data_IF_382156106248
#
_entry.id   IF_382156106248
#
_cell.length_a   1.000
_cell.length_b   1.000
_cell.length_c   1.000
_cell.angle_alpha   90.00
_cell.angle_beta   90.00
_cell.angle_gamma   90.00
#
_symmetry.space_group_name_H-M   'P 1'
#
loop_
_entity.id
_entity.type
_entity.pdbx_description
1 polymer ?
#
# COMPACT_ATOMS: atom_id res chain seq x y z
N UNK A 1 7.69 22.63 24.07
CA UNK A 1 8.95 23.61 23.18
C UNK A 1 9.46 22.42 22.33
N UNK A 2 10.38 21.84 22.98
CA UNK A 2 11.08 20.86 22.58
C UNK A 2 10.80 19.90 22.33
N UNK A 3 9.79 19.00 23.13
CA UNK A 3 8.49 17.90 23.01
C UNK A 3 8.13 17.95 21.71
N UNK A 4 7.46 19.44 21.68
CA UNK A 4 6.50 19.66 19.73
C UNK A 4 7.39 19.04 18.88
N UNK A 5 8.26 19.89 18.65
CA UNK A 5 9.47 19.48 17.48
C UNK A 5 9.70 17.99 17.26
N UNK A 6 9.96 17.47 18.45
CA UNK A 6 9.64 15.85 18.74
C UNK A 6 8.23 14.97 17.81
N UNK A 7 7.06 15.46 18.31
CA UNK A 7 5.99 14.96 18.21
C UNK A 7 5.75 15.36 16.71
N UNK A 8 6.14 16.58 15.97
CA UNK A 8 5.45 16.92 15.14
C UNK A 8 6.51 16.52 13.91
N UNK A 9 8.04 16.13 14.35
CA UNK A 9 8.82 15.35 13.30
C UNK A 9 8.34 13.83 13.17
N UNK A 10 8.00 13.18 14.58
CA UNK A 10 7.33 11.82 14.40
C UNK A 10 6.08 11.54 13.24
N UNK A 11 4.97 12.71 13.68
CA UNK A 11 3.75 12.94 13.23
C UNK A 11 4.29 12.57 11.54
N UNK A 12 5.06 13.66 10.94
CA UNK A 12 5.37 13.82 9.56
C UNK A 12 6.23 12.74 8.77
N UNK A 13 7.42 12.06 10.21
CA UNK A 13 8.10 10.77 9.81
C UNK A 13 7.02 9.46 9.18
N UNK A 14 6.02 9.55 10.26
CA UNK A 14 4.79 8.17 10.50
C UNK A 14 3.89 8.49 9.31
N UNK A 15 3.64 9.91 8.76
CA UNK A 15 3.01 10.06 7.36
C UNK A 15 3.48 9.86 5.87
N UNK A 16 5.17 9.90 5.88
CA UNK A 16 5.69 9.69 5.29
C UNK A 16 5.54 7.93 5.19
N UNK A 17 5.48 7.12 6.01
CA UNK A 17 5.36 5.65 6.36
C UNK A 17 4.02 5.08 5.72
N UNK A 18 3.13 5.78 6.14
CA UNK A 18 1.90 5.75 5.58
C UNK A 18 1.45 5.70 3.91
N UNK A 19 2.03 7.22 3.72
CA UNK A 19 2.15 7.42 1.65
C UNK A 19 3.07 6.35 1.27
N UNK A 20 3.69 5.85 1.65
CA UNK A 20 4.77 4.30 0.95
C UNK A 20 3.79 3.45 1.28
N UNK A 21 2.91 2.96 2.02
CA UNK A 21 1.82 1.53 2.06
C UNK A 21 1.09 2.18 1.70
N UNK A 22 0.56 3.48 0.71
CA UNK A 22 -0.57 3.92 0.19
C UNK A 22 -0.22 3.43 -1.56
N UNK A 23 1.16 4.38 -1.85
CA UNK A 23 1.63 4.27 -3.07
C UNK A 23 2.21 2.77 -3.46
N UNK A 24 2.37 1.65 -2.19
CA UNK A 24 3.06 0.56 -2.61
C UNK A 24 1.37 -0.22 -3.29
N UNK A 25 0.59 -0.40 -2.50
CA UNK A 25 -0.96 -0.33 -2.99
C UNK A 25 -0.89 -0.40 -4.62
N UNK A 26 -1.12 0.93 -5.15
CA UNK A 26 -0.88 1.18 -6.40
C UNK A 26 -0.06 0.42 -7.19
N UNK A 27 1.00 -0.13 -6.74
CA UNK A 27 1.51 -1.30 -7.69
C UNK A 27 1.05 -2.17 -7.36
N UNK A 28 0.48 -2.91 -8.72
CA UNK A 28 -0.16 -4.28 -9.05
C UNK A 28 1.04 -5.66 -9.60
N UNK A 29 0.77 -6.21 -8.46
CA UNK A 29 1.72 -6.61 -8.01
C UNK A 29 1.80 -8.48 -9.04
N UNK A 30 0.66 -8.52 -9.76
CA UNK A 30 0.25 -9.41 -10.56
C UNK A 30 -0.26 -10.62 -9.71
N UNK A 31 -0.49 -10.52 -8.28
CA UNK A 31 -0.72 -11.79 -7.88
C UNK A 31 -2.74 -11.15 -7.12
N UNK A 32 -3.11 -12.52 -7.85
CA UNK A 32 -4.36 -12.61 -7.20
C UNK A 32 -4.94 -11.80 -6.39
N UNK A 33 -5.77 -10.86 -5.57
CA UNK A 33 -6.41 -10.34 -4.65
C UNK A 33 -7.40 -9.85 -4.35
N UNK A 34 -8.21 -10.21 -3.92
CA UNK A 34 -9.64 -9.70 -3.25
C UNK A 34 -10.20 -8.45 -4.05
N UNK A 35 -9.55 -7.60 -3.28
CA UNK A 35 -9.33 -6.03 -3.84
C UNK A 35 -9.38 -5.56 -5.27
N UNK A 36 -8.65 -6.66 -5.86
CA UNK A 36 -8.71 -6.20 -7.61
C UNK A 36 -10.39 -6.13 -7.98
N UNK A 37 -11.71 -6.78 -7.27
CA UNK A 37 -12.91 -6.57 -7.68
C UNK A 37 -13.71 -5.54 -6.74
N UNK A 38 -13.30 -4.83 -5.63
CA UNK A 38 -13.50 -3.87 -5.42
C UNK A 38 -14.38 -2.86 -6.16
N UNK A 39 -13.83 -2.60 -7.23
CA UNK A 39 -14.32 -1.72 -8.19
C UNK A 39 -16.01 -1.89 -8.73
N UNK A 40 -15.99 -3.33 -9.12
CA UNK A 40 -16.84 -4.42 -9.42
C UNK A 40 -18.02 -4.42 -8.64
N UNK A 41 -19.26 -3.47 -9.49
CA UNK A 41 -20.86 -3.57 -9.20
C UNK A 41 -21.73 -4.53 -9.79
N UNK A 42 -22.14 -5.04 -9.24
CA UNK A 42 -23.70 -5.95 -10.18
C UNK A 42 -24.85 -5.63 -9.63
N UNK A 43 -25.68 -5.85 -10.76
CA UNK A 43 -27.24 -5.40 -10.26
C UNK A 43 -28.07 -6.70 -9.64
N UNK A 44 -28.14 -6.23 -8.21
CA UNK A 44 -28.73 -7.22 -7.12
C UNK A 44 -30.22 -6.96 -7.35
N UNK A 45 -30.99 -7.70 -7.90
CA UNK A 45 -32.36 -7.27 -7.86
C UNK A 45 -33.06 -5.79 -8.00
N UNK A 46 -31.80 -5.07 -9.12
CA UNK A 46 -32.60 -3.23 -9.55
C UNK A 46 -31.83 -2.84 -7.98
N UNK A 47 -30.71 -2.99 -7.58
CA UNK A 47 -29.97 -2.14 -6.83
C UNK A 47 -28.07 -2.59 -7.43
N UNK A 48 -27.58 -1.85 -7.31
CA UNK A 48 -26.09 -1.59 -7.90
C UNK A 48 -25.17 -2.05 -6.47
N UNK A 49 -24.36 -3.27 -6.55
CA UNK A 49 -24.24 -3.62 -5.52
C UNK A 49 -22.49 -4.29 -5.51
N UNK A 50 -22.39 -3.92 -4.98
CA UNK A 50 -20.28 -4.05 -4.60
C UNK A 50 -20.68 -5.99 -4.58
N UNK A 51 -19.79 -6.63 -5.51
CA UNK A 51 -19.71 -8.39 -5.20
C UNK A 51 -19.11 -8.06 -4.03
N UNK A 52 -18.88 -7.99 -3.21
CA UNK A 52 -18.39 -8.39 -2.04
C UNK A 52 -19.64 -8.42 -1.14
N UNK A 53 -20.35 -8.17 -1.51
CA UNK A 53 -22.02 -7.53 -0.89
C UNK A 53 -22.79 -8.88 -1.37
N UNK A 54 -22.86 -9.35 -2.37
CA UNK A 54 -23.51 -10.26 -3.44
C UNK A 54 -22.68 -11.77 -3.16
N UNK A 55 -21.77 -11.77 -3.16
CA UNK A 55 -20.65 -12.83 -2.92
C UNK A 55 -19.29 -13.08 -2.14
N UNK A 56 -19.44 -14.39 -2.00
CA UNK A 56 -18.02 -14.59 -1.29
C UNK A 56 -16.65 -14.77 -2.31
N UNK A 57 -15.42 -13.84 -1.98
CA UNK A 57 -14.82 -13.61 -3.17
C UNK A 57 -13.70 -14.29 -2.15
N UNK A 58 -12.89 -15.44 -2.54
CA UNK A 58 -11.54 -15.77 -2.10
C UNK A 58 -10.32 -15.84 -2.72
N UNK A 59 -9.32 -16.17 -2.46
CA UNK A 59 -8.43 -16.23 -3.14
C UNK A 59 -7.61 -17.42 -2.97
N UNK A 60 -7.61 -18.63 -3.56
CA UNK A 60 -7.28 -20.17 -3.15
C UNK A 60 -6.10 -20.06 -3.39
N UNK A 61 -5.40 -19.74 -4.83
CA UNK A 61 -3.55 -19.61 -4.95
C UNK A 61 -3.67 -18.19 -5.65
N UNK A 62 -2.38 -17.68 -5.74
CA UNK A 62 -1.76 -16.74 -5.97
C UNK A 62 -2.25 -16.21 -7.82
N UNK A 63 -2.42 -16.69 -8.54
CA UNK A 63 -2.95 -16.21 -10.15
C UNK A 63 -4.62 -16.73 -10.02
N UNK A 64 -5.62 -16.95 -8.85
CA UNK A 64 -7.00 -17.41 -8.97
C UNK A 64 -7.66 -16.44 -8.00
N UNK A 65 -8.56 -15.91 -8.55
CA UNK A 65 -9.77 -15.08 -7.22
C UNK A 65 -11.20 -16.15 -7.70
N UNK A 66 -11.51 -16.83 -6.86
CA UNK A 66 -12.53 -17.74 -6.80
C UNK A 66 -13.81 -16.62 -6.46
N UNK A 67 -15.29 -16.47 -7.21
CA UNK A 67 -16.42 -15.70 -6.87
C UNK A 67 -17.12 -16.55 -6.70
N UNK A 68 -18.31 -16.67 -4.92
CA UNK A 68 -19.18 -18.01 -5.01
C UNK A 68 -20.30 -16.38 -4.39
N UNK A 69 -21.06 -16.67 -5.43
CA UNK A 69 -22.69 -15.53 -5.14
C UNK A 69 -23.14 -16.48 -4.42
N UNK A 70 -24.33 -15.69 -3.58
CA UNK A 70 -25.04 -16.01 -2.18
C UNK A 70 -26.37 -16.89 -2.97
N UNK A 71 -26.65 -16.27 -3.88
CA UNK A 71 -27.80 -16.86 -5.13
C UNK A 71 -27.24 -17.25 -5.90
N UNK A 72 -27.68 -18.63 -7.01
CA UNK A 72 -26.84 -19.35 -7.76
C UNK A 72 -28.00 -18.83 -9.43
N UNK A 73 -28.66 -17.43 -9.04
CA UNK A 73 -29.69 -17.21 -10.50
C UNK A 73 -28.32 -15.45 -10.55
N UNK A 74 -27.44 -15.30 -9.19
CA UNK A 74 -26.09 -14.54 -9.61
C UNK A 74 -25.41 -14.51 -10.61
N UNK A 75 -24.41 -16.01 -10.45
CA UNK A 75 -23.75 -16.41 -11.23
C UNK A 75 -23.47 -15.61 -12.67
N UNK A 76 -24.59 -15.68 -13.54
CA UNK A 76 -24.46 -15.11 -14.45
C UNK A 76 -24.36 -13.58 -14.77
N UNK A 77 -24.85 -12.97 -13.94
CA UNK A 77 -25.10 -11.38 -13.95
C UNK A 77 -23.13 -11.24 -13.34
N UNK A 78 -23.41 -11.55 -12.25
CA UNK A 78 -21.69 -11.48 -11.50
C UNK A 78 -20.66 -12.02 -12.44
N UNK A 79 -20.97 -12.75 -13.54
CA UNK A 79 -19.75 -13.17 -14.25
C UNK A 79 -19.13 -12.17 -15.76
N UNK A 80 -20.78 -11.23 -15.66
CA UNK A 80 -20.95 -10.65 -17.09
C UNK A 80 -20.27 -9.46 -16.38
N UNK A 81 -20.89 -8.95 -14.79
CA UNK A 81 -20.62 -7.35 -14.48
C UNK A 81 -18.87 -7.43 -14.75
N UNK A 82 -17.77 -8.75 -13.93
CA UNK A 82 -16.61 -8.99 -14.05
C UNK A 82 -16.18 -8.95 -15.47
N UNK A 83 -16.82 -9.31 -16.48
CA UNK A 83 -15.99 -9.53 -17.72
C UNK A 83 -16.17 -7.88 -18.40
N UNK A 84 -17.59 -6.99 -17.72
CA UNK A 84 -17.62 -5.70 -18.41
C UNK A 84 -16.74 -4.50 -17.67
N UNK A 85 -16.20 -4.92 -16.55
CA UNK A 85 -15.36 -3.61 -15.61
C UNK A 85 -13.94 -3.21 -16.21
N UNK A 86 -13.70 -4.00 -17.85
CA UNK A 86 -12.14 -4.01 -18.26
C UNK A 86 -11.41 -3.58 -17.30
N UNK A 87 -11.09 -4.73 -16.42
CA UNK A 87 -9.89 -5.10 -15.35
C UNK A 87 -8.78 -5.69 -16.14
N UNK A 88 -9.11 -6.43 -17.62
CA UNK A 88 -8.26 -7.73 -18.06
C UNK A 88 -8.28 -9.07 -17.59
N UNK A 89 -9.48 -9.53 -16.72
CA UNK A 89 -10.06 -10.39 -16.53
C UNK A 89 -11.19 -11.48 -17.10
N UNK A 90 -10.51 -12.70 -17.34
CA UNK A 90 -11.50 -13.65 -17.99
C UNK A 90 -12.22 -14.17 -17.14
N UNK A 91 -13.40 -13.92 -16.80
CA UNK A 91 -14.54 -15.07 -16.03
C UNK A 91 -14.46 -15.95 -16.00
N UNK A 92 -14.34 -17.23 -15.57
CA UNK A 92 -15.37 -18.40 -16.62
C UNK A 92 -16.12 -19.28 -15.21
N UNK A 93 -17.44 -19.51 -15.44
CA UNK A 93 -18.18 -20.23 -14.55
C UNK A 93 -18.43 -21.14 -14.56
N UNK A 94 -19.02 -22.15 -13.40
CA UNK A 94 -19.51 -24.12 -13.64
C UNK A 94 -20.45 -23.66 -13.17
N UNK A 95 -21.61 -22.62 -13.01
CA UNK A 95 -22.96 -22.70 -12.56
C UNK A 95 -23.50 -22.66 -11.22
N UNK A 96 -22.16 -22.42 -10.26
CA UNK A 96 -21.90 -22.28 -9.24
C UNK A 96 -21.11 -21.21 -8.66
N UNK A 97 -19.62 -21.35 -8.99
CA UNK A 97 -18.38 -20.49 -8.53
C UNK A 97 -17.87 -19.81 -9.52
N UNK A 98 -17.40 -18.96 -9.85
CA UNK A 98 -17.24 -18.04 -11.21
C UNK A 98 -15.58 -18.18 -10.68
N UNK A 99 -14.66 -18.30 -11.46
CA UNK A 99 -13.37 -18.40 -11.54
C UNK A 99 -12.71 -17.32 -12.14
N UNK A 100 -11.97 -17.03 -11.70
CA UNK A 100 -11.33 -15.38 -12.33
C UNK A 100 -9.71 -15.62 -12.19
N UNK A 101 -9.04 -16.27 -13.58
CA UNK A 101 -7.76 -16.07 -13.50
C UNK A 101 -6.89 -14.56 -13.56
N UNK A 102 -6.12 -14.68 -12.48
CA UNK A 102 -5.14 -13.22 -12.63
C UNK A 102 -3.91 -13.76 -13.95
N UNK A 103 -3.81 -12.64 -14.78
CA UNK A 103 -2.89 -13.20 -15.87
C UNK A 103 -1.45 -13.21 -14.67
N UNK A 104 -0.46 -13.87 -14.97
CA UNK A 104 0.68 -13.33 -14.08
C UNK A 104 1.86 -12.56 -15.33
N UNK A 105 2.13 -12.11 -14.64
CA UNK A 105 3.61 -10.87 -14.95
C UNK A 105 4.82 -11.59 -16.02
N UNK A 106 5.20 -11.12 -17.02
CA UNK A 106 6.21 -11.56 -17.28
C UNK A 106 7.19 -11.05 -16.43
N UNK A 107 8.73 -11.79 -16.51
CA UNK A 107 9.68 -11.44 -16.04
C UNK A 107 10.17 -10.55 -15.98
N UNK A 108 9.80 -9.57 -17.15
CA UNK A 108 10.33 -7.90 -17.76
C UNK A 108 9.70 -7.09 -16.86
N UNK A 109 8.50 -7.28 -16.80
CA UNK A 109 6.95 -6.91 -16.09
C UNK A 109 7.70 -6.76 -14.62
N UNK A 110 7.55 -7.32 -14.16
CA UNK A 110 8.49 -8.34 -12.46
C UNK A 110 9.63 -7.01 -12.62
N UNK A 111 10.67 -7.07 -12.96
CA UNK A 111 11.70 -5.59 -12.77
C UNK A 111 11.58 -4.42 -13.13
N UNK A 112 10.53 -4.43 -14.24
CA UNK A 112 10.40 -2.81 -13.94
C UNK A 112 9.17 -2.13 -12.55
N UNK A 113 8.45 -3.52 -12.22
CA UNK A 113 7.75 -2.66 -10.85
C UNK A 113 8.74 -2.61 -9.83
N UNK A 114 10.15 -3.83 -9.50
CA UNK A 114 10.86 -3.78 -8.18
C UNK A 114 11.24 -2.72 -8.56
N UNK A 115 11.48 -2.01 -10.08
CA UNK A 115 12.49 -0.91 -9.94
C UNK A 115 11.46 0.65 -9.76
N UNK A 116 10.22 0.23 -9.52
CA UNK A 116 8.71 1.43 -9.37
C UNK A 116 9.02 1.62 -7.97
N UNK A 117 8.97 0.25 -6.94
CA UNK A 117 8.70 -0.05 -5.77
C UNK A 117 10.21 0.86 -4.97
N UNK A 118 11.45 0.29 -5.85
CA UNK A 118 12.71 1.53 -5.34
C UNK A 118 12.70 2.85 -5.23
N UNK A 119 11.74 3.28 -6.75
CA UNK A 119 11.89 4.32 -6.63
C UNK A 119 10.59 5.38 -5.79
N UNK A 120 9.52 4.75 -4.85
CA UNK A 120 8.48 4.74 -3.73
C UNK A 120 9.30 4.95 -2.58
N UNK A 121 10.25 4.20 -2.20
CA UNK A 121 10.57 3.70 -1.16
C UNK A 121 11.90 4.93 -0.91
N UNK A 122 12.62 5.14 -2.06
CA UNK A 122 13.52 6.26 -2.37
C UNK A 122 12.88 7.78 -1.53
N UNK A 123 11.61 7.77 -2.72
CA UNK A 123 10.59 9.21 -2.33
C UNK A 123 10.58 8.98 -0.74
N UNK A 124 10.39 8.03 -0.01
CA UNK A 124 9.57 8.12 1.45
C UNK A 124 10.93 8.38 2.55
N UNK A 125 12.35 7.68 2.04
CA UNK A 125 13.24 7.92 2.56
C UNK A 125 13.94 9.37 2.33
N UNK A 126 13.92 9.95 1.28
CA UNK A 126 13.87 11.44 1.33
C UNK A 126 13.08 12.59 2.32
N UNK A 127 11.86 12.49 2.27
CA UNK A 127 10.81 12.78 2.82
C UNK A 127 11.14 12.35 4.70
N UNK A 128 11.35 11.27 4.84
CA UNK A 128 12.13 11.18 6.75
C UNK A 128 13.24 12.28 6.56
N UNK A 129 14.07 11.97 5.67
CA UNK A 129 15.47 12.49 5.66
C UNK A 129 15.43 14.78 5.80
N UNK A 130 14.08 14.48 5.12
CA UNK A 130 14.03 16.33 5.34
C UNK A 130 13.32 16.36 6.62
N UNK A 131 12.26 15.42 6.76
CA UNK A 131 11.50 16.13 8.20
C UNK A 131 12.35 16.27 9.60
N UNK A 132 13.83 15.23 9.60
CA UNK A 132 15.28 15.40 10.34
C UNK A 132 15.40 16.56 10.07
N UNK A 133 15.59 16.70 8.63
CA UNK A 133 16.49 18.56 8.33
C UNK A 133 15.37 19.22 9.22
N UNK A 134 14.62 19.73 9.04
CA UNK A 134 13.58 20.57 9.79
C UNK A 134 13.17 20.63 11.13
N UNK A 135 13.31 19.60 11.58
CA UNK A 135 13.46 19.66 13.16
C UNK A 135 14.55 19.88 13.77
N UNK A 136 16.10 19.44 12.82
CA UNK A 136 17.55 19.81 13.46
C UNK A 136 16.98 21.46 13.20
N UNK A 137 17.29 21.95 12.47
CA UNK A 137 16.84 23.45 11.38
C UNK A 137 16.13 24.38 12.85
N UNK A 138 14.78 23.78 13.39
CA UNK A 138 13.85 24.27 14.27
C UNK A 138 14.94 24.20 15.65
N UNK A 139 15.45 23.05 15.80
CA UNK A 139 15.97 23.23 17.22
C UNK A 139 17.39 24.08 17.26
N UNK A 140 17.87 24.21 16.10
CA UNK A 140 19.38 25.48 15.96
C UNK A 140 18.88 26.15 16.32
N UNK A 141 17.38 26.82 15.20
CA UNK A 141 16.87 28.03 16.20
C UNK A 141 16.63 28.29 17.82
N UNK A 142 15.79 27.06 18.10
CA UNK A 142 15.92 27.85 19.82
C UNK A 142 17.03 28.12 20.13
N UNK A 143 17.87 27.47 19.89
CA UNK A 143 19.49 27.36 20.70
C UNK A 143 20.08 28.84 20.64
N UNK A 144 19.45 29.21 19.17
CA UNK A 144 20.49 30.55 18.86
C UNK A 144 19.13 31.49 19.75
N UNK A 145 18.06 31.29 19.60
CA UNK A 145 17.42 32.16 20.34
C UNK A 145 17.48 32.14 22.28
N UNK A 146 18.13 31.19 22.38
CA UNK A 146 18.62 30.75 23.93
C UNK A 146 17.26 30.30 24.49
N UNK A 147 16.49 30.11 23.55
CA UNK A 147 15.02 29.41 24.28
C UNK A 147 15.61 27.25 24.81
N UNK A 148 16.44 26.89 24.73
CA UNK A 148 16.97 25.68 25.07
C UNK A 148 18.97 25.98 25.35
N UNK A 149 18.98 24.67 26.15
CA UNK A 149 20.32 24.79 26.27
C UNK A 149 21.18 23.92 25.41
N UNK A 150 22.51 23.63 25.07
CA UNK A 150 23.16 22.99 24.20
C UNK A 150 23.12 21.33 24.67
N UNK A 151 23.08 21.05 25.78
CA UNK A 151 22.80 19.82 26.41
C UNK A 151 21.30 19.51 26.24
N UNK A 152 20.62 20.38 25.37
CA UNK A 152 18.89 19.74 25.56
C UNK A 152 19.09 19.60 24.07
N UNK A 153 19.65 20.44 23.17
CA UNK A 153 19.61 20.52 21.68
C UNK A 153 20.16 19.18 21.30
N UNK A 154 21.24 18.79 21.81
CA UNK A 154 22.15 17.48 21.71
C UNK A 154 20.91 16.67 22.00
N UNK A 155 20.61 16.31 23.31
CA UNK A 155 19.74 15.61 23.34
C UNK A 155 18.24 15.45 22.33
N UNK A 156 17.84 16.48 22.01
CA UNK A 156 16.74 16.58 21.22
C UNK A 156 17.14 16.15 20.00
N UNK A 157 18.16 16.42 19.17
CA UNK A 157 19.07 16.23 18.12
C UNK A 157 18.81 14.34 17.58
N UNK A 158 19.98 14.12 18.75
CA UNK A 158 20.07 12.33 18.78
C UNK A 158 18.92 11.53 18.80
N UNK A 159 17.24 12.21 19.72
CA UNK A 159 16.31 11.36 19.63
C UNK A 159 16.05 11.65 17.78
N UNK A 160 15.81 12.94 17.49
CA UNK A 160 15.49 12.81 15.96
C UNK A 160 16.50 11.72 15.55
N UNK A 161 17.38 11.51 15.53
CA UNK A 161 18.55 11.20 14.77
C UNK A 161 18.44 9.26 14.93
N UNK A 162 17.79 9.08 16.14
CA UNK A 162 16.73 7.40 16.58
C UNK A 162 15.82 7.32 15.50
N UNK A 163 14.74 8.55 15.37
CA UNK A 163 13.73 7.91 15.16
C UNK A 163 13.78 8.20 13.70
N UNK A 164 14.63 8.71 13.04
CA UNK A 164 15.03 8.76 11.42
C UNK A 164 15.27 6.84 11.33
N UNK A 165 16.55 6.90 11.55
CA UNK A 165 17.05 5.43 11.89
C UNK A 165 15.69 4.44 11.79
N UNK A 166 14.93 4.63 13.01
CA UNK A 166 13.99 3.37 12.66
C UNK A 166 12.76 3.43 11.77
N UNK A 167 12.57 4.77 11.34
CA UNK A 167 11.97 5.05 9.97
C UNK A 167 12.67 4.61 8.95
N UNK A 168 13.90 4.99 9.11
CA UNK A 168 14.51 4.23 7.41
C UNK A 168 14.63 2.86 7.34
N UNK A 169 14.83 2.34 8.47
CA UNK A 169 14.81 0.67 8.64
C UNK A 169 13.38 0.05 8.29
N UNK A 170 12.24 0.51 8.89
CA UNK A 170 10.83 0.43 8.54
C UNK A 170 11.38 0.80 7.43
N UNK A 171 11.13 1.27 6.42
CA UNK A 171 11.23 1.64 4.46
C UNK A 171 11.72 0.50 4.32
N UNK A 172 12.88 0.28 4.31
CA UNK A 172 13.69 -0.99 3.82
C UNK A 172 13.16 -2.39 3.94
N UNK A 173 12.30 -2.97 5.64
CA UNK A 173 11.47 -3.90 5.73
C UNK A 173 10.36 -3.30 4.43
N UNK A 174 9.31 -2.64 4.48
CA UNK A 174 8.33 -3.01 3.32
C UNK A 174 8.87 -2.88 2.11
N UNK A 175 9.98 -2.43 1.80
CA UNK A 175 10.20 -2.39 0.22
C UNK A 175 10.80 -4.29 0.30
N UNK A 176 11.89 -4.50 0.79
CA UNK A 176 11.87 -5.72 1.10
C UNK A 176 10.72 -6.81 0.64
N UNK A 177 9.66 -6.72 1.61
CA UNK A 177 8.27 -7.86 1.95
C UNK A 177 7.59 -7.24 -0.02
N UNK A 178 7.53 -5.97 0.02
CA UNK A 178 7.04 -6.15 -1.74
C UNK A 178 7.66 -6.39 -2.79
N UNK A 179 9.15 -6.72 -2.55
CA UNK A 179 9.79 -7.28 -3.70
C UNK A 179 9.53 -8.82 -3.53
N UNK A 180 9.63 -9.53 -2.39
CA UNK A 180 9.25 -10.60 -2.13
C UNK A 180 7.87 -10.83 -2.52
N UNK A 181 6.95 -9.94 -2.78
CA UNK A 181 5.38 -10.44 -3.28
C UNK A 181 5.12 -9.65 -4.70
N UNK A 182 6.10 -9.18 -5.87
CA UNK A 182 6.58 -8.56 -6.66
C UNK A 182 6.84 -10.03 -7.56
N UNK A 183 7.99 -10.63 -6.66
CA UNK A 183 8.72 -11.64 -7.37
C UNK A 183 7.94 -12.91 -7.27
N UNK A 184 7.14 -13.18 -6.36
CA UNK A 184 6.60 -14.21 -5.94
C UNK A 184 6.00 -14.80 -6.96
N UNK A 185 5.51 -16.59 -7.34
CA UNK A 185 5.14 -16.93 -8.48
C UNK A 185 4.06 -17.45 -8.36
#
# INVERSE_FOLDING_TARGET
MINDVIKDAQKHMHGAIEALHRDFKTLRTGRANAAMLDSVTVDYYGTPTPIAQAASVKVPEASLIVVEPWDKSMVAPVEKAIRNADLGLNPASDGKVIRVPVPQLTEERRKELVKKAHGIAEAARTAIRNVRRDGNDHLKRMLKNHEISEDDEKRALDEIQKMTDKHIDEVGTVLKNKEADIMAV
#
